data_IF_476610219613
#
_entry.id   IF_476610219613
#
_cell.length_a   1.000
_cell.length_b   1.000
_cell.length_c   1.000
_cell.angle_alpha   90.00
_cell.angle_beta   90.00
_cell.angle_gamma   90.00
#
_symmetry.space_group_name_H-M   'P 1'
#
loop_
_entity.id
_entity.type
_entity.pdbx_description
1 polymer ?
#
# COMPACT_ATOMS: atom_id res chain seq x y z
N UNK A 1 2.82 10.95 3.71
CA UNK A 1 3.97 10.13 4.19
C UNK A 1 5.22 10.24 3.62
N UNK A 2 5.76 10.85 2.95
CA UNK A 2 7.13 11.87 3.06
C UNK A 2 7.85 11.94 3.77
N UNK A 3 6.89 13.08 4.55
CA UNK A 3 7.16 13.63 5.82
C UNK A 3 7.42 12.99 7.24
N UNK A 4 6.54 11.91 7.33
CA UNK A 4 6.55 10.38 8.38
C UNK A 4 7.87 10.15 8.43
N UNK A 5 8.87 9.71 6.66
CA UNK A 5 9.51 8.57 6.32
C UNK A 5 11.21 10.06 7.12
N UNK A 6 11.41 11.33 6.75
CA UNK A 6 12.17 12.36 6.75
C UNK A 6 12.30 12.41 8.40
N UNK A 7 10.73 12.61 9.01
CA UNK A 7 11.17 12.43 10.64
C UNK A 7 11.24 10.93 11.17
N UNK A 8 11.73 10.03 10.88
CA UNK A 8 12.29 8.67 11.08
C UNK A 8 13.63 8.77 10.82
N UNK A 9 14.23 9.75 10.10
CA UNK A 9 15.20 10.03 9.99
C UNK A 9 15.64 9.37 8.56
N UNK A 10 14.57 9.21 7.71
CA UNK A 10 14.95 8.09 6.84
C UNK A 10 14.64 8.57 5.09
N UNK A 11 15.39 8.70 4.18
CA UNK A 11 15.30 9.41 3.13
C UNK A 11 14.14 8.54 2.18
N UNK A 12 14.16 9.24 0.99
CA UNK A 12 13.04 9.14 -0.16
C UNK A 12 14.13 9.25 -1.49
N UNK A 13 14.66 7.40 -2.45
CA UNK A 13 15.18 7.81 -3.38
C UNK A 13 14.29 8.55 -4.97
N UNK A 14 12.74 7.97 -4.49
CA UNK A 14 12.11 8.85 -5.34
C UNK A 14 10.49 8.27 -5.13
N UNK A 15 9.67 9.42 -5.82
CA UNK A 15 8.30 9.18 -5.21
C UNK A 15 7.49 9.86 -6.53
N UNK A 16 6.83 8.57 -6.82
CA UNK A 16 5.98 8.69 -8.00
C UNK A 16 4.79 9.05 -7.89
N UNK A 17 3.92 9.70 -8.05
CA UNK A 17 2.55 9.59 -8.60
C UNK A 17 1.69 9.12 -9.57
N UNK A 18 0.47 8.14 -9.41
CA UNK A 18 0.52 7.15 -10.64
C UNK A 18 -1.16 8.31 -11.05
N UNK A 19 -1.35 8.98 -10.10
CA UNK A 19 -2.97 9.65 -10.96
C UNK A 19 -4.28 8.85 -10.34
N UNK A 20 -5.16 9.72 -9.63
CA UNK A 20 -6.00 9.09 -8.94
C UNK A 20 -7.47 8.04 -9.65
N UNK A 21 -7.17 7.98 -11.06
CA UNK A 21 -8.42 6.60 -11.90
C UNK A 21 -6.97 5.77 -11.92
N UNK A 22 -5.67 5.96 -11.97
CA UNK A 22 -4.76 4.73 -12.77
C UNK A 22 -5.09 3.48 -12.47
N UNK A 23 -5.51 3.02 -11.62
CA UNK A 23 -6.06 1.86 -10.50
C UNK A 23 -7.26 1.02 -11.10
N UNK A 24 -8.12 1.46 -11.71
CA UNK A 24 -9.36 1.28 -12.13
C UNK A 24 -9.15 0.75 -13.42
N UNK A 25 -9.92 -0.40 -13.49
CA UNK A 25 -9.92 -1.66 -14.41
C UNK A 25 -9.93 -0.80 -16.28
N UNK A 26 -10.51 -0.09 -16.47
CA UNK A 26 -10.46 1.06 -17.61
C UNK A 26 -8.45 1.12 -17.90
N UNK A 27 -8.05 1.72 -17.20
CA UNK A 27 -6.84 2.36 -17.31
C UNK A 27 -5.90 0.95 -17.28
N UNK A 28 -6.14 0.64 -15.83
CA UNK A 28 -5.06 -0.94 -16.19
C UNK A 28 -4.13 -0.72 -14.99
N UNK A 29 -3.81 0.35 -14.09
CA UNK A 29 -3.23 0.60 -13.64
C UNK A 29 -1.82 0.57 -14.48
N UNK A 30 -1.73 1.61 -15.23
CA UNK A 30 -0.27 1.51 -15.95
C UNK A 30 0.94 1.91 -15.76
N UNK A 31 0.15 3.44 -14.95
CA UNK A 31 1.01 4.47 -14.04
C UNK A 31 2.17 2.98 -12.64
N UNK A 32 1.37 2.80 -11.89
CA UNK A 32 1.36 1.94 -10.97
C UNK A 32 2.47 0.92 -11.45
N UNK A 33 2.43 0.35 -12.60
CA UNK A 33 3.05 -0.97 -13.07
C UNK A 33 4.46 -0.58 -13.36
N UNK A 34 4.18 0.51 -14.33
CA UNK A 34 5.34 1.49 -14.85
C UNK A 34 6.67 2.09 -13.16
N UNK A 35 6.08 2.81 -12.28
CA UNK A 35 6.55 2.94 -11.53
C UNK A 35 7.20 2.07 -10.28
N UNK A 36 6.77 0.62 -10.32
CA UNK A 36 6.94 -0.46 -9.20
C UNK A 36 8.41 -0.80 -10.62
N UNK A 37 8.44 -1.14 -11.82
CA UNK A 37 9.29 -1.42 -12.34
C UNK A 37 10.40 -0.58 -12.31
N UNK A 38 10.49 0.45 -12.38
CA UNK A 38 11.09 1.58 -12.22
C UNK A 38 12.30 1.66 -11.20
N UNK A 39 11.13 2.08 -10.03
CA UNK A 39 11.91 1.43 -8.75
C UNK A 39 12.19 -0.11 -8.46
N UNK A 40 12.09 -0.92 -9.16
CA UNK A 40 12.83 -1.97 -8.78
C UNK A 40 14.14 -2.15 -9.48
N UNK A 41 14.04 -1.43 -10.60
CA UNK A 41 15.74 -1.51 -10.70
C UNK A 41 16.19 -0.60 -10.93
N UNK A 42 15.79 0.95 -10.31
CA UNK A 42 16.44 1.74 -9.17
C UNK A 42 18.02 1.11 -8.71
N UNK A 43 18.92 1.30 -8.52
CA UNK A 43 20.12 1.02 -7.74
C UNK A 43 19.50 1.77 -6.23
N UNK A 44 19.69 2.92 -6.09
CA UNK A 44 19.18 3.72 -5.05
C UNK A 44 17.83 3.54 -4.43
N UNK A 45 17.06 2.71 -4.87
CA UNK A 45 15.69 2.37 -3.97
C UNK A 45 16.03 1.15 -3.72
N UNK A 46 16.20 0.67 -1.79
CA UNK A 46 16.16 -0.65 -0.96
C UNK A 46 15.00 -0.75 -0.47
N UNK A 47 13.83 -0.28 -0.46
CA UNK A 47 12.47 -0.64 -0.03
C UNK A 47 11.45 -0.08 -0.67
N UNK A 48 10.38 -0.48 -1.40
CA UNK A 48 9.42 -0.09 -1.96
C UNK A 48 8.10 -0.08 -0.90
N UNK A 49 7.47 0.98 -1.20
CA UNK A 49 6.24 1.36 -0.40
C UNK A 49 5.01 1.66 -1.78
N UNK A 50 3.91 1.03 -1.73
CA UNK A 50 2.73 0.98 -2.84
C UNK A 50 1.52 1.94 -1.44
N UNK A 51 0.99 3.11 -2.09
CA UNK A 51 -0.19 3.45 -1.11
C UNK A 51 -0.85 3.68 -2.43
N UNK A 52 -2.27 3.07 -2.14
CA UNK A 52 -3.17 3.94 -2.97
C UNK A 52 -5.01 3.65 -2.67
N UNK A 53 -5.71 3.87 -3.32
CA UNK A 53 -7.12 3.19 -3.17
C UNK A 53 -7.09 2.07 -3.56
N UNK A 54 -7.88 1.40 -2.98
CA UNK A 54 -8.10 -0.27 -3.56
C UNK A 54 -8.40 -0.50 -5.27
N UNK A 55 -7.31 -1.19 -5.31
CA UNK A 55 -7.43 -1.36 -6.97
C UNK A 55 -8.85 -2.50 -7.85
N UNK A 56 -8.74 -1.98 -8.59
CA UNK A 56 -9.61 -3.20 -9.45
C UNK A 56 -8.76 -4.93 -9.50
N UNK A 57 -9.60 -5.77 -8.94
CA UNK A 57 -8.83 -7.14 -9.37
C UNK A 57 -8.41 -7.33 -10.36
N UNK A 58 -8.56 -7.29 -11.40
CA UNK A 58 -7.26 -7.28 -12.30
C UNK A 58 -6.00 -7.11 -12.51
N UNK A 59 -6.08 -5.78 -11.93
CA UNK A 59 -4.86 -4.68 -11.53
C UNK A 59 -4.24 -5.10 -10.56
N UNK A 60 -4.93 -5.21 -9.32
CA UNK A 60 -4.26 -5.70 -7.95
C UNK A 60 -3.67 -6.68 -8.14
N UNK A 61 -3.64 -8.13 -8.74
CA UNK A 61 -3.49 -9.25 -9.27
C UNK A 61 -2.13 -8.62 -9.80
N UNK A 62 -1.89 -8.29 -11.03
CA UNK A 62 -0.90 -7.48 -11.85
C UNK A 62 0.07 -6.93 -10.67
N UNK A 63 -0.01 -6.09 -9.73
CA UNK A 63 0.56 -5.55 -8.34
C UNK A 63 0.97 -6.59 -7.73
N UNK A 64 0.61 -7.35 -7.25
CA UNK A 64 0.39 -8.56 -6.62
C UNK A 64 1.59 -9.32 -6.87
N UNK A 65 1.84 -9.61 -7.96
CA UNK A 65 2.34 -10.59 -8.77
C UNK A 65 4.22 -10.07 -8.83
N UNK A 66 4.13 -8.76 -9.33
CA UNK A 66 4.83 -7.72 -9.74
C UNK A 66 5.91 -7.76 -8.55
N UNK A 67 5.22 -7.37 -7.02
CA UNK A 67 5.69 -7.33 -5.82
C UNK A 67 6.67 -8.53 -5.53
N UNK A 68 5.48 -9.31 -5.66
CA UNK A 68 6.00 -10.82 -5.39
C UNK A 68 7.38 -11.56 -6.08
N UNK A 69 7.49 -11.10 -7.18
CA UNK A 69 9.11 -11.37 -8.38
C UNK A 69 10.01 -10.20 -8.12
N UNK A 70 9.81 -9.04 -7.03
CA UNK A 70 10.68 -8.27 -6.53
C UNK A 70 11.54 -8.80 -6.03
N UNK A 71 12.82 -8.59 -6.06
CA UNK A 71 14.09 -8.78 -5.21
C UNK A 71 14.09 -7.65 -4.00
N UNK A 72 13.80 -7.00 -3.54
CA UNK A 72 13.66 -5.91 -3.13
C UNK A 72 12.45 -5.64 -1.77
N UNK A 73 12.32 -5.49 -1.08
CA UNK A 73 10.97 -5.85 -0.02
C UNK A 73 10.14 -4.78 -0.49
N UNK A 74 9.28 -4.74 -0.46
CA UNK A 74 7.54 -3.86 -1.04
C UNK A 74 6.30 -4.21 0.15
N UNK A 75 6.00 -2.98 0.63
CA UNK A 75 4.83 -2.88 1.46
C UNK A 75 4.13 -2.24 1.26
N UNK A 76 2.86 -2.83 0.55
CA UNK A 76 1.34 -2.28 0.35
C UNK A 76 0.39 -1.86 1.04
N UNK A 77 -0.37 -0.89 0.77
CA UNK A 77 -0.55 -0.58 1.97
C UNK A 77 -2.14 0.30 0.59
N UNK A 78 -3.13 -0.82 0.44
CA UNK A 78 -4.79 -0.58 -0.07
C UNK A 78 -5.31 -0.28 0.86
N UNK A 79 -5.73 0.85 0.85
CA UNK A 79 -6.72 1.88 1.60
C UNK A 79 -8.15 1.94 0.68
N UNK A 80 -8.94 1.47 1.86
CA UNK A 80 -10.35 1.62 1.33
C UNK A 80 -11.18 0.14 1.51
N UNK A 81 -10.23 -0.78 0.94
CA UNK A 81 -11.02 -2.52 1.48
C UNK A 81 -12.27 -2.23 1.15
N UNK A 82 -13.07 -3.59 1.63
CA UNK A 82 -14.64 -3.57 1.10
C UNK A 82 -15.11 -2.01 2.04
N UNK A 83 -15.59 -1.42 1.86
CA UNK A 83 -16.02 0.03 2.99
C UNK A 83 -17.69 -0.34 2.39
N UNK A 84 -17.36 -0.67 0.65
CA UNK A 84 -19.15 -0.68 0.17
C UNK A 84 -19.74 -1.46 1.13
N UNK A 85 -19.23 -2.44 1.90
CA UNK A 85 -20.28 -3.69 2.45
C UNK A 85 -20.34 -2.83 3.51
N UNK A 86 -19.77 -2.27 4.40
CA UNK A 86 -19.60 -1.79 5.41
C UNK A 86 -20.18 -0.54 5.96
N UNK A 87 -20.62 0.08 4.82
CA UNK A 87 -20.99 2.01 4.72
C UNK A 87 -22.28 1.39 5.72
N UNK A 88 -22.41 2.61 6.68
CA UNK A 88 -24.01 3.01 7.50
C UNK A 88 -24.37 1.95 8.23
N UNK A 89 -23.28 0.88 8.49
CA UNK A 89 -23.61 -0.25 10.23
C UNK A 89 -22.53 0.77 10.94
N UNK A 90 -23.40 -0.46 12.26
CA UNK A 90 -21.94 -0.09 13.67
C UNK A 90 -21.23 -1.39 13.62
N UNK A 91 -19.83 -1.22 13.85
CA UNK A 91 -18.56 -1.64 13.33
C UNK A 91 -17.82 -1.59 14.49
N UNK A 92 -17.24 -2.62 14.91
CA UNK A 92 -16.04 -2.97 15.83
C UNK A 92 -14.79 -2.49 14.96
N UNK A 93 -13.89 -1.52 15.51
CA UNK A 93 -13.01 -1.25 14.64
C UNK A 93 -11.97 -1.93 15.61
N UNK A 94 -10.79 -2.93 14.90
CA UNK A 94 -9.86 -3.66 15.37
C UNK A 94 -8.34 -2.82 14.98
N UNK A 95 -7.48 -2.96 16.46
CA UNK A 95 -6.00 -1.91 15.76
C UNK A 95 -5.21 -3.32 16.53
N UNK A 96 -4.50 -3.85 14.75
CA UNK A 96 -3.34 -4.71 15.26
C UNK A 96 -1.93 -4.43 14.80
N UNK A 97 -1.27 -4.04 15.87
CA UNK A 97 -0.11 -3.82 16.30
C UNK A 97 0.82 -4.42 15.56
N UNK A 98 2.22 -4.50 14.72
CA UNK A 98 3.00 -5.05 14.28
C UNK A 98 4.29 -4.29 15.21
N UNK A 99 4.79 -5.04 16.03
CA UNK A 99 5.93 -4.61 16.32
C UNK A 99 7.29 -4.62 15.45
N UNK A 100 7.74 -3.43 15.34
CA UNK A 100 9.02 -3.32 14.53
C UNK A 100 10.18 -3.59 15.53
N UNK A 101 10.97 -4.83 14.94
CA UNK A 101 12.12 -4.92 16.09
C UNK A 101 12.88 -3.63 15.89
N UNK A 102 13.53 -2.71 16.91
CA UNK A 102 14.47 -1.60 16.62
C UNK A 102 14.47 -0.17 16.43
N UNK A 103 12.37 0.11 16.96
CA UNK A 103 11.90 1.47 16.84
C UNK A 103 11.03 1.57 17.65
N UNK A 104 10.37 3.09 17.84
CA UNK A 104 10.12 3.72 18.70
C UNK A 104 8.15 3.50 18.04
N UNK A 105 8.11 2.83 16.90
CA UNK A 105 6.64 3.00 15.85
C UNK A 105 6.11 1.93 16.08
N UNK A 106 4.70 1.26 16.03
CA UNK A 106 4.33 0.57 15.52
C UNK A 106 3.75 0.44 14.06
N UNK A 107 3.89 -0.28 13.33
CA UNK A 107 2.44 -0.15 11.94
C UNK A 107 1.05 -0.69 12.82
N UNK A 108 0.34 -0.15 12.36
CA UNK A 108 -0.91 -0.79 13.06
C UNK A 108 -1.13 -0.83 11.79
N UNK A 109 -2.28 -1.90 11.62
CA UNK A 109 -3.49 -2.60 10.55
C UNK A 109 -4.72 -2.22 10.71
N UNK A 110 -5.58 -1.04 11.22
CA UNK A 110 -6.70 -0.95 11.30
C UNK A 110 -7.59 -1.66 10.30
N UNK A 111 -8.66 -2.80 10.78
CA UNK A 111 -9.63 -3.31 10.43
C UNK A 111 -11.08 -2.89 10.72
N UNK A 112 -12.14 -2.96 10.00
CA UNK A 112 -13.46 -2.59 10.21
C UNK A 112 -14.15 -3.98 10.31
N UNK A 113 -14.59 -4.51 11.47
CA UNK A 113 -15.95 -5.89 11.26
C UNK A 113 -17.03 -5.80 11.89
N UNK A 114 -17.60 -6.11 11.34
CA UNK A 114 -19.49 -6.54 12.15
C UNK A 114 -18.75 -7.21 13.45
N UNK A 115 -20.05 -6.90 14.19
CA UNK A 115 -19.93 -7.66 15.41
C UNK A 115 -20.80 -8.81 15.11
N UNK A 116 -20.00 -10.15 15.01
CA UNK A 116 -20.55 -11.70 15.14
C UNK A 116 -20.92 -12.17 16.47
N UNK A 117 -22.42 -12.58 16.69
CA UNK A 117 -23.00 -12.92 17.76
C UNK A 117 -22.48 -14.60 17.64
#
# INVERSE_FOLDING_TARGET
MTVRIHQLGEGLSQVIGTGGRDLKEEIGGLMMIQGIQALIGDPETEVLVLVSKLPAPPVEKKIYDLAAASQKPVVIAFIGGEIDKVLNKRLILGTFPWKFQYGESAFCRCVAFEEVD
#
